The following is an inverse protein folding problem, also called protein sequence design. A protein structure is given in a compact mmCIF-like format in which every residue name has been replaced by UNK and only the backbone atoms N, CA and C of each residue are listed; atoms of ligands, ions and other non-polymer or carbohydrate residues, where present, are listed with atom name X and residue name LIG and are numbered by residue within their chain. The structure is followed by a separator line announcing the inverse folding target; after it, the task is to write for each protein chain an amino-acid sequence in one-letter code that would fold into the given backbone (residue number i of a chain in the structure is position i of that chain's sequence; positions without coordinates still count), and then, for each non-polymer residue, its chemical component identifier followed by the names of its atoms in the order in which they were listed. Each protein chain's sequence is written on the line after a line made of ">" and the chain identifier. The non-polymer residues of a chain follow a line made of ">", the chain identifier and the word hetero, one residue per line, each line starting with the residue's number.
data_IF_407739101301
#
_entry.id   IF_407739101301
#
_cell.length_a   1.000
_cell.length_b   1.000
_cell.length_c   1.000
_cell.angle_alpha   90.00
_cell.angle_beta   90.00
_cell.angle_gamma   90.00
#
_symmetry.space_group_name_H-M   'P 1'
#
loop_
_entity.id
_entity.type
_entity.pdbx_description
1 polymer ?
#
# COMPACT_ATOMS: atom_id res chain seq x y z
N UNK A 1 10.67 0.34 20.97
CA UNK A 1 10.24 -0.21 19.45
C UNK A 1 11.75 -0.78 19.06
N UNK A 2 12.80 0.75 18.97
CA UNK A 2 13.93 0.51 17.82
C UNK A 2 14.81 -0.86 18.10
N UNK A 3 14.97 -1.23 19.21
CA UNK A 3 15.12 -2.84 19.70
C UNK A 3 14.61 -4.05 19.46
N UNK A 4 13.52 -4.25 18.80
CA UNK A 4 12.77 -5.23 18.86
C UNK A 4 12.47 -6.28 17.62
N UNK A 5 12.79 -7.18 18.19
CA UNK A 5 13.08 -8.65 16.94
C UNK A 5 11.26 -8.35 16.34
N UNK A 6 11.99 -9.00 15.32
CA UNK A 6 10.58 -9.57 14.38
C UNK A 6 9.69 -9.89 15.23
N UNK A 7 9.72 -11.57 15.76
CA UNK A 7 8.49 -11.97 16.69
C UNK A 7 8.02 -10.72 17.70
N UNK A 8 8.60 -10.13 18.38
CA UNK A 8 8.30 -8.94 19.08
C UNK A 8 6.84 -8.32 18.28
N UNK A 9 6.63 -7.66 17.36
CA UNK A 9 6.08 -7.32 16.20
C UNK A 9 4.92 -7.86 15.79
N UNK A 10 5.08 -9.28 15.82
CA UNK A 10 4.49 -10.77 15.34
C UNK A 10 3.28 -10.28 16.50
N UNK A 11 4.01 -10.30 18.05
CA UNK A 11 3.20 -10.17 19.36
C UNK A 11 2.44 -9.41 19.46
N UNK A 12 2.26 -8.33 18.94
CA UNK A 12 1.22 -7.58 18.68
C UNK A 12 0.00 -7.94 18.13
N UNK A 13 0.27 -8.82 16.32
CA UNK A 13 -1.15 -9.19 15.83
C UNK A 13 -2.21 -9.65 16.77
N UNK A 14 -3.27 -8.89 16.88
CA UNK A 14 -4.65 -9.54 17.73
C UNK A 14 -5.32 -10.05 16.19
N UNK A 15 -5.23 -10.02 15.38
CA UNK A 15 -6.18 -10.51 14.46
C UNK A 15 -6.25 -10.25 13.00
N UNK A 16 -5.71 -11.85 12.31
CA UNK A 16 -5.71 -11.24 10.65
C UNK A 16 -7.45 -11.82 9.70
N UNK A 17 -7.69 -11.11 9.15
CA UNK A 17 -8.81 -11.08 8.03
C UNK A 17 -8.68 -10.57 6.88
N UNK A 18 -9.24 -11.69 6.19
CA UNK A 18 -9.15 -11.95 4.73
C UNK A 18 -7.72 -12.59 4.04
N UNK A 19 -7.32 -13.93 5.06
CA UNK A 19 -6.49 -14.35 4.43
C UNK A 19 -6.35 -14.82 2.86
N UNK A 20 -7.64 -15.77 3.11
CA UNK A 20 -8.20 -16.22 1.80
C UNK A 20 -8.14 -15.18 0.84
N UNK A 21 -7.71 -13.77 0.69
CA UNK A 21 -7.63 -13.13 -0.33
C UNK A 21 -5.75 -12.97 -0.75
N UNK A 22 -5.23 -13.49 0.54
CA UNK A 22 -3.76 -13.15 0.05
C UNK A 22 -3.68 -14.63 -0.49
N UNK A 23 -4.06 -15.91 -0.24
CA UNK A 23 -3.90 -17.05 -0.77
C UNK A 23 -4.22 -17.02 -2.03
N UNK A 24 -5.48 -16.38 -2.57
CA UNK A 24 -5.93 -16.36 -4.16
C UNK A 24 -5.04 -15.68 -4.73
N UNK A 25 -4.52 -14.50 -4.19
CA UNK A 25 -3.50 -13.71 -5.00
C UNK A 25 -2.19 -14.44 -5.27
N UNK A 26 -1.98 -15.02 -4.37
CA UNK A 26 -0.26 -15.97 -4.35
C UNK A 26 -0.56 -17.24 -5.43
N UNK A 27 -1.96 -17.64 -5.33
CA UNK A 27 -2.25 -19.24 -6.10
C UNK A 27 -1.64 -18.87 -7.59
N UNK A 28 -1.98 -17.81 -8.20
CA UNK A 28 -1.27 -17.55 -9.53
C UNK A 28 0.09 -17.86 -9.90
N UNK A 29 1.54 -17.73 -8.51
CA UNK A 29 2.70 -17.75 -8.59
C UNK A 29 3.37 -16.71 -9.29
N UNK A 30 3.35 -15.84 -9.44
CA UNK A 30 3.09 -14.11 -10.07
C UNK A 30 3.54 -13.45 -8.54
N UNK A 31 4.51 -12.37 -9.05
CA UNK A 31 4.30 -11.30 -8.21
C UNK A 31 3.09 -10.60 -7.45
N UNK A 32 3.34 -10.27 -5.92
CA UNK A 32 2.17 -9.40 -6.08
C UNK A 32 2.34 -7.94 -5.07
N UNK A 33 1.14 -7.06 -5.82
CA UNK A 33 1.85 -5.77 -4.91
C UNK A 33 0.84 -5.46 -3.89
N UNK A 34 1.53 -5.52 -2.44
CA UNK A 34 0.73 -5.09 -1.69
C UNK A 34 0.45 -3.51 -1.60
N UNK A 35 -0.44 -3.31 -1.70
CA UNK A 35 -1.19 -1.43 -0.91
C UNK A 35 -1.52 -1.25 -0.07
N UNK A 36 -1.27 -0.17 0.85
CA UNK A 36 -1.72 0.23 2.21
C UNK A 36 -2.08 1.59 1.99
N UNK A 37 -2.64 2.16 2.96
CA UNK A 37 -2.65 3.51 3.64
C UNK A 37 -1.41 4.14 4.62
N UNK A 38 -1.39 5.30 4.59
CA UNK A 38 -0.61 5.89 5.62
C UNK A 38 -1.61 6.08 6.94
N UNK A 39 -1.63 4.40 7.51
CA UNK A 39 -2.50 4.08 9.17
C UNK A 39 -2.14 3.20 9.69
N UNK A 40 -2.37 3.28 10.63
CA UNK A 40 -2.38 1.98 11.92
C UNK A 40 -0.31 2.48 12.27
N UNK A 41 -0.30 0.69 12.05
CA UNK A 41 1.27 0.05 12.47
C UNK A 41 1.75 -0.42 11.07
N UNK A 42 1.92 0.11 10.25
CA UNK A 42 2.71 -0.09 8.97
C UNK A 42 3.89 -1.22 9.50
N UNK A 43 4.76 -1.09 10.19
CA UNK A 43 5.79 -2.51 10.93
C UNK A 43 5.66 -3.09 11.26
N UNK A 44 4.21 -3.35 11.60
CA UNK A 44 3.39 -4.70 12.51
C UNK A 44 2.98 -5.45 11.14
N UNK A 45 2.26 -4.60 10.15
CA UNK A 45 1.80 -5.28 8.86
C UNK A 45 3.24 -6.16 8.13
N UNK A 46 4.36 -5.14 8.18
CA UNK A 46 5.72 -5.33 7.40
C UNK A 46 5.97 -6.97 7.92
N UNK A 47 6.35 -6.92 9.35
CA UNK A 47 6.62 -8.10 9.95
C UNK A 47 5.82 -9.26 9.67
N UNK A 48 4.60 -9.05 9.59
CA UNK A 48 3.53 -10.15 9.13
C UNK A 48 3.85 -10.64 7.71
N UNK A 49 3.91 -10.11 7.01
CA UNK A 49 4.55 -10.14 5.17
C UNK A 49 5.77 -10.92 5.49
N UNK A 50 6.71 -10.34 6.10
CA UNK A 50 7.85 -10.78 6.08
C UNK A 50 8.38 -12.44 6.93
N UNK A 51 7.09 -12.39 7.86
CA UNK A 51 7.02 -14.03 8.53
C UNK A 51 6.65 -15.17 7.28
N UNK A 52 5.98 -14.45 6.53
CA UNK A 52 5.17 -15.56 5.33
C UNK A 52 6.33 -15.45 4.00
N UNK A 53 7.11 -14.25 3.66
CA UNK A 53 7.62 -14.10 2.44
C UNK A 53 9.22 -13.88 2.51
N UNK A 54 9.79 -14.45 0.99
CA UNK A 54 11.67 -14.58 1.53
C UNK A 54 11.68 -13.02 0.81
N UNK A 55 11.13 -12.77 -0.32
CA UNK A 55 11.30 -11.80 -1.25
C UNK A 55 10.76 -10.38 -1.47
N UNK A 56 10.89 -9.46 -0.50
CA UNK A 56 9.77 -8.66 0.01
C UNK A 56 10.73 -7.24 -0.33
N UNK A 57 10.05 -6.31 -0.90
CA UNK A 57 10.46 -5.34 -1.79
C UNK A 57 9.49 -4.00 -1.14
N UNK A 58 10.26 -3.09 -0.58
CA UNK A 58 9.53 -2.06 -0.15
C UNK A 58 10.05 -0.50 -0.57
N UNK A 59 9.00 0.15 -0.96
CA UNK A 59 9.07 1.35 -1.87
C UNK A 59 9.27 2.56 -0.35
N UNK A 60 9.48 3.75 -0.35
CA UNK A 60 9.72 4.66 0.79
C UNK A 60 10.50 6.05 0.49
N UNK A 61 9.68 6.66 0.84
CA UNK A 61 10.45 8.35 0.40
C UNK A 61 11.60 8.55 1.37
N UNK A 62 12.84 8.93 0.73
CA UNK A 62 13.57 9.21 1.81
C UNK A 62 13.65 10.47 2.51
N UNK A 63 13.34 10.69 4.02
CA UNK A 63 13.51 11.71 4.51
C UNK A 63 14.88 12.05 5.84
N UNK A 64 15.70 12.21 5.56
CA UNK A 64 16.81 12.02 5.90
C UNK A 64 17.25 12.68 7.44
N UNK A 65 16.08 13.75 7.83
CA UNK A 65 16.00 14.71 8.43
C UNK A 65 14.77 14.63 9.23
N UNK A 66 13.67 13.70 9.25
CA UNK A 66 13.26 12.59 10.25
C UNK A 66 13.71 11.83 10.72
N UNK A 67 14.35 11.81 12.56
CA UNK A 67 14.40 10.61 13.86
C UNK A 67 14.16 9.75 12.96
N UNK A 68 13.03 9.91 13.19
CA UNK A 68 11.68 8.37 13.02
C UNK A 68 12.46 7.72 11.72
N UNK A 69 12.71 8.20 10.66
CA UNK A 69 12.83 7.60 9.54
C UNK A 69 14.12 6.60 9.38
N UNK A 70 15.02 6.94 10.09
CA UNK A 70 16.18 6.49 10.44
C UNK A 70 15.72 5.22 11.20
N UNK A 71 15.28 5.60 12.25
CA UNK A 71 14.53 4.19 12.93
C UNK A 71 13.40 3.34 11.91
N UNK A 72 12.35 3.45 11.16
CA UNK A 72 11.92 2.59 10.45
C UNK A 72 13.16 1.80 9.22
N UNK A 73 13.85 2.45 8.65
CA UNK A 73 14.92 2.05 7.93
C UNK A 73 15.72 0.61 8.87
N UNK A 74 16.44 1.20 9.70
CA UNK A 74 16.76 0.19 10.46
C UNK A 74 15.88 -1.45 10.60
N UNK A 75 14.85 -1.07 11.39
CA UNK A 75 13.90 -1.58 11.20
C UNK A 75 13.90 -2.81 10.03
N UNK A 76 13.03 -2.34 8.89
CA UNK A 76 13.58 -2.78 7.24
C UNK A 76 14.56 -3.46 6.93
N UNK A 77 15.88 -3.02 7.21
CA UNK A 77 16.81 -3.84 6.89
C UNK A 77 17.33 -4.86 8.00
N UNK A 78 16.66 -5.14 9.10
CA UNK A 78 16.95 -5.85 10.18
C UNK A 78 15.86 -7.13 10.04
N UNK A 79 14.49 -6.70 9.38
CA UNK A 79 13.64 -7.92 8.99
C UNK A 79 13.94 -8.22 7.77
N UNK A 80 15.06 -8.04 7.13
CA UNK A 80 15.57 -8.48 5.84
C UNK A 80 14.72 -8.08 4.35
N UNK A 81 13.97 -6.83 4.98
CA UNK A 81 13.61 -6.19 3.57
C UNK A 81 13.95 -5.28 2.47
N UNK A 82 14.24 -5.47 1.05
CA UNK A 82 15.26 -4.76 0.09
C UNK A 82 14.28 -3.30 0.32
N UNK A 83 14.94 -2.22 0.33
CA UNK A 83 14.34 -1.01 0.34
C UNK A 83 14.76 -0.10 -1.04
N UNK A 84 13.84 0.72 -1.58
CA UNK A 84 13.71 1.14 -2.62
C UNK A 84 13.70 2.91 -2.76
N UNK A 85 14.31 3.81 -3.06
CA UNK A 85 13.89 5.05 -3.27
C UNK A 85 12.63 5.31 -4.23
N UNK A 86 11.99 6.16 -3.78
CA UNK A 86 11.12 6.09 -4.65
C UNK A 86 11.30 7.41 -5.42
N UNK A 87 12.04 8.08 -5.11
CA UNK A 87 12.70 9.25 -6.05
C UNK A 87 13.80 8.71 -7.20
N UNK A 88 14.41 7.40 -7.45
CA UNK A 88 14.96 6.79 -8.41
C UNK A 88 14.72 6.83 -10.11
N UNK A 89 13.31 7.21 -9.72
CA UNK A 89 12.48 7.31 -11.27
C UNK A 89 12.44 6.30 -11.91
N UNK A 90 12.83 6.00 -13.28
CA UNK A 90 12.24 4.78 -14.07
C UNK A 90 12.97 3.59 -13.60
N UNK A 91 14.40 3.63 -12.81
CA UNK A 91 15.18 2.87 -12.60
C UNK A 91 14.27 1.50 -11.55
N UNK A 92 13.69 2.48 -10.54
CA UNK A 92 12.87 1.56 -9.52
C UNK A 92 12.09 1.33 -10.26
N UNK A 93 11.14 1.63 -11.20
CA UNK A 93 9.99 0.39 -11.84
C UNK A 93 10.45 -0.47 -12.24
N UNK A 94 11.70 -0.58 -12.91
CA UNK A 94 12.20 -1.73 -13.58
C UNK A 94 12.90 -2.68 -12.45
N UNK A 95 13.45 -2.29 -11.84
CA UNK A 95 13.51 -3.10 -10.34
C UNK A 95 12.72 -3.86 -9.89
N UNK A 96 11.29 -3.44 -9.41
CA UNK A 96 10.46 -3.62 -9.08
C UNK A 96 9.80 -4.45 -9.97
N UNK A 97 9.54 -4.53 -11.26
CA UNK A 97 8.64 -4.93 -12.21
C UNK A 97 9.53 -6.81 -12.31
N UNK A 98 11.08 -6.55 -11.90
CA UNK A 98 11.89 -7.56 -12.47
C UNK A 98 11.60 -8.33 -10.67
N UNK A 99 11.65 -7.96 -9.51
CA UNK A 99 11.37 -8.43 -8.57
C UNK A 99 9.88 -9.16 -8.90
N UNK A 100 8.96 -8.68 -9.16
CA UNK A 100 7.64 -9.29 -9.28
C UNK A 100 7.07 -10.56 -10.54
N UNK A 101 8.28 -10.27 -11.35
CA UNK A 101 8.56 -11.59 -12.52
C UNK A 101 9.36 -12.88 -11.75
N UNK A 102 10.52 -12.79 -10.42
CA UNK A 102 10.88 -13.33 -9.84
C UNK A 102 9.56 -13.76 -8.40
N UNK A 103 8.44 -13.59 -8.34
CA UNK A 103 7.52 -13.97 -7.55
C UNK A 103 7.49 -13.04 -6.42
N UNK A 104 8.14 -12.16 -6.38
CA UNK A 104 8.18 -10.85 -5.22
C UNK A 104 6.92 -10.42 -4.28
N UNK A 105 7.17 -10.15 -3.51
CA UNK A 105 6.26 -9.27 -2.97
C UNK A 105 7.32 -7.59 -2.78
N UNK A 106 6.02 -6.80 -3.31
CA UNK A 106 5.91 -5.12 -3.49
C UNK A 106 5.37 -4.47 -2.93
N UNK A 107 5.61 -4.02 -1.82
CA UNK A 107 5.16 -3.13 -0.76
C UNK A 107 5.10 -1.54 -1.03
N UNK A 108 3.85 -0.98 -1.39
CA UNK A 108 3.50 0.62 -2.02
C UNK A 108 2.72 1.08 -1.14
N UNK A 109 3.11 2.30 -0.76
CA UNK A 109 1.56 3.22 0.31
C UNK A 109 0.82 3.80 -1.21
N UNK A 110 0.00 3.68 -1.16
CA UNK A 110 -1.20 3.65 -2.38
C UNK A 110 -2.28 5.07 -1.89
N UNK A 111 -2.42 5.50 -0.93
CA UNK A 111 -3.09 6.54 -0.82
C UNK A 111 -2.61 7.91 -0.71
N UNK A 112 -1.99 8.50 -1.55
CA UNK A 112 -0.96 9.90 -1.48
C UNK A 112 -0.15 10.14 -2.41
N UNK A 113 -0.28 11.14 -3.52
CA UNK A 113 0.21 11.24 -4.53
C UNK A 113 1.68 11.86 -3.75
N UNK A 114 3.23 11.84 -4.37
CA UNK A 114 4.58 12.37 -3.68
C UNK A 114 5.27 13.21 -4.67
N UNK A 115 5.23 14.44 -4.61
CA UNK A 115 6.11 15.31 -5.59
C UNK A 115 6.94 14.94 -6.76
N UNK A 116 6.52 14.91 -8.19
CA UNK A 116 7.11 14.45 -9.68
C UNK A 116 6.45 12.71 -9.35
N UNK A 117 5.57 12.74 -9.00
CA UNK A 117 4.58 11.01 -9.01
C UNK A 117 3.58 11.67 -9.73
N UNK A 118 2.84 10.80 -11.04
CA UNK A 118 1.44 10.73 -11.63
C UNK A 118 0.83 10.21 -10.62
N UNK A 119 -0.99 11.23 -10.18
CA UNK A 119 -2.05 10.48 -9.73
C UNK A 119 -3.38 10.89 -10.72
N UNK A 120 -4.48 10.56 -10.83
CA UNK A 120 -5.41 10.42 -10.91
C UNK A 120 -6.59 10.96 -9.55
N UNK A 121 -7.41 11.82 -9.75
CA UNK A 121 -9.19 12.11 -9.21
C UNK A 121 -9.30 10.66 -9.24
N UNK A 122 -10.00 9.94 -7.81
CA UNK A 122 -10.82 9.39 -7.90
C UNK A 122 -12.22 9.42 -7.00
N UNK A 123 -13.59 8.75 -7.26
CA UNK A 123 -14.31 9.43 -6.28
C UNK A 123 -13.95 8.60 -4.86
N UNK A 124 -13.82 9.82 -3.73
CA UNK A 124 -13.85 9.11 -1.92
C UNK A 124 -14.64 9.95 -1.34
N UNK A 125 -15.29 9.21 -0.42
CA UNK A 125 -16.51 9.93 0.47
C UNK A 125 -17.40 10.49 -0.32
N UNK A 126 -17.68 11.99 0.21
CA UNK A 126 -18.42 13.17 -0.50
C UNK A 126 -17.48 13.89 -1.39
N UNK A 127 -16.26 13.61 -1.75
CA UNK A 127 -15.58 14.19 -2.61
C UNK A 127 -14.85 12.89 -3.53
N UNK A 128 -13.15 14.12 -4.08
CA UNK A 128 -12.13 13.41 -4.77
C UNK A 128 -10.84 13.18 -3.66
N UNK A 129 -10.50 11.84 -3.90
CA UNK A 129 -8.71 11.99 -3.51
C UNK A 129 -7.92 11.63 -4.71
N UNK A 130 -6.91 12.08 -5.13
CA UNK A 130 -5.50 11.85 -5.53
C UNK A 130 -5.07 10.88 -5.20
N UNK A 131 -5.19 9.26 -5.95
CA UNK A 131 -4.30 8.40 -6.05
C UNK A 131 -3.50 8.44 -6.74
N UNK A 132 -2.28 7.95 -6.71
CA UNK A 132 -0.97 7.74 -7.02
C UNK A 132 -1.38 6.69 -8.27
N UNK A 133 -0.96 7.02 -9.19
CA UNK A 133 -0.98 5.63 -10.52
C UNK A 133 -0.22 4.20 -10.95
N UNK A 134 1.27 4.39 -9.99
CA UNK A 134 2.64 3.97 -9.60
C UNK A 134 2.09 2.46 -9.18
N UNK A 135 1.17 2.09 -8.09
CA UNK A 135 0.94 0.76 -7.63
C UNK A 135 -0.05 0.11 -9.14
N UNK A 136 -0.88 0.51 -9.70
CA UNK A 136 -1.57 0.29 -11.21
C UNK A 136 -1.23 0.35 -12.10
N UNK A 137 0.04 0.82 -12.44
CA UNK A 137 1.18 1.01 -13.84
C UNK A 137 1.72 -0.28 -13.65
N UNK A 138 1.83 -0.33 -12.51
CA UNK A 138 3.27 -2.00 -12.12
C UNK A 138 2.65 -3.07 -12.17
N UNK A 139 0.94 -3.13 -11.76
CA UNK A 139 0.35 -4.03 -11.86
C UNK A 139 0.07 -4.48 -13.49
N UNK A 140 -0.33 -3.60 -14.38
CA UNK A 140 -0.23 -3.73 -15.74
C UNK A 140 0.32 -4.33 -16.29
N UNK A 141 1.99 -3.96 -15.63
CA UNK A 141 3.48 -3.98 -16.33
C UNK A 141 4.10 -5.58 -16.29
N UNK A 142 3.53 -5.88 -15.24
CA UNK A 142 3.91 -7.44 -14.10
C UNK A 142 2.86 -8.27 -14.27
N UNK A 143 1.53 -8.06 -14.66
CA UNK A 143 0.13 -9.03 -14.72
C UNK A 143 0.01 -10.02 -12.95
N UNK A 144 0.72 -8.67 -11.74
CA UNK A 144 0.28 -9.27 -10.51
C UNK A 144 -1.00 -8.35 -10.13
N UNK A 145 -1.42 -9.06 -9.46
CA UNK A 145 -2.53 -8.59 -8.54
C UNK A 145 -2.05 -7.17 -7.53
N UNK A 146 -2.88 -6.22 -7.20
CA UNK A 146 -2.78 -5.28 -6.32
C UNK A 146 -3.57 -5.93 -5.15
N UNK A 147 -3.04 -6.04 -3.76
CA UNK A 147 -3.62 -6.41 -2.76
C UNK A 147 -3.67 -5.53 -1.77
N UNK A 148 -4.80 -4.99 -1.17
CA UNK A 148 -5.37 -3.78 -0.60
C UNK A 148 -4.87 -4.32 1.29
N UNK A 149 -3.68 -4.38 2.32
CA UNK A 149 -3.72 -4.57 3.26
C UNK A 149 -3.98 -3.14 4.18
N UNK A 150 -4.60 -3.56 5.13
CA UNK A 150 -4.35 -2.46 6.42
C UNK A 150 -4.35 -2.73 7.29
N UNK A 151 -3.14 -2.23 8.35
CA UNK A 151 -2.81 -2.68 9.62
C UNK A 151 -3.23 -1.67 10.80
N UNK A 152 -4.53 -1.79 11.46
CA UNK A 152 -5.05 -0.62 12.25
C UNK A 152 -4.85 -1.13 14.01
N UNK A 153 -4.56 0.18 14.43
CA UNK A 153 -4.84 -0.14 16.29
C UNK A 153 -6.18 -0.70 16.30
N UNK A 154 -6.15 -2.13 17.34
CA UNK A 154 -7.51 -2.53 17.68
C UNK A 154 -7.60 -1.71 19.05
N UNK A 155 -6.57 -2.06 19.93
CA UNK A 155 -6.71 -1.93 21.16
C UNK A 155 -4.89 -1.37 21.33
N UNK A 156 -4.48 -0.02 21.22
CA UNK A 156 -2.69 0.05 21.50
C UNK A 156 -2.24 -0.72 22.71
N UNK A 157 -0.77 -1.26 22.28
CA UNK A 157 -0.28 -1.15 20.92
C UNK A 157 -1.26 -2.51 20.05
N UNK A 158 -1.88 -2.85 20.31
CA UNK A 158 -2.31 -4.19 19.25
C UNK A 158 -2.60 -3.38 18.21
N UNK A 159 -2.22 -4.87 17.12
CA UNK A 159 -2.97 -4.67 15.46
C UNK A 159 -3.84 -5.61 15.18
N UNK A 160 -4.77 -4.85 14.39
CA UNK A 160 -5.50 -5.97 13.62
C UNK A 160 -5.07 -6.29 12.27
N UNK A 161 -5.29 -6.63 11.33
CA UNK A 161 -4.64 -7.14 10.09
C UNK A 161 -6.01 -7.09 8.61
N UNK A 162 -6.44 -6.51 8.12
CA UNK A 162 -7.48 -6.46 7.29
C UNK A 162 -6.38 -6.63 5.77
N UNK A 163 -6.66 -8.11 5.48
CA UNK A 163 -6.44 -7.77 3.68
C UNK A 163 -7.64 -8.25 2.92
N UNK A 164 -7.91 -7.01 1.90
CA UNK A 164 -8.88 -6.72 1.27
C UNK A 164 -8.92 -8.21 0.16
N UNK A 165 -10.03 -7.73 -0.98
CA UNK A 165 -10.26 -8.50 -2.20
C UNK A 165 -8.79 -8.12 -3.07
N UNK A 166 -8.40 -8.98 -3.81
CA UNK A 166 -7.13 -8.65 -4.91
C UNK A 166 -7.53 -8.19 -6.31
N UNK A 167 -7.22 -7.19 -6.41
CA UNK A 167 -7.54 -6.21 -7.88
C UNK A 167 -6.65 -6.75 -8.99
N UNK A 168 -7.21 -7.08 -9.83
CA UNK A 168 -6.86 -7.76 -10.81
C UNK A 168 -6.55 -5.83 -11.75
N UNK A 169 -5.44 -6.25 -12.71
CA UNK A 169 -5.08 -4.73 -13.37
C UNK A 169 -4.88 -5.68 -15.30
N UNK A 170 -6.05 -5.04 -15.96
CA UNK A 170 -6.12 -5.48 -17.25
C UNK A 170 -4.78 -4.21 -18.15
N UNK A 171 -3.79 -4.63 -18.47
CA UNK A 171 -2.95 -4.53 -19.83
C UNK A 171 -3.97 -3.99 -20.80
N UNK A 172 -4.75 -4.08 -21.44
CA UNK A 172 -5.28 -3.48 -22.37
C UNK A 172 -6.25 -2.41 -22.51
N UNK A 173 -6.41 -2.17 -20.80
CA UNK A 173 -7.44 -0.96 -21.14
C UNK A 173 -6.41 0.33 -20.75
N UNK A 174 -6.70 1.21 -22.02
CA UNK A 174 -6.07 2.67 -21.77
C UNK A 174 -7.02 3.61 -22.08
N UNK A 175 -6.55 4.63 -20.96
CA UNK A 175 -5.22 4.75 -20.48
C UNK A 175 -4.95 4.11 -19.63
N UNK A 176 -5.29 4.18 -18.91
CA UNK A 176 -5.48 3.46 -17.10
C UNK A 176 -6.17 2.36 -16.85
N UNK A 177 -6.67 1.56 -16.18
CA UNK A 177 -8.02 0.99 -15.65
C UNK A 177 -8.19 1.57 -14.48
N UNK A 178 -9.59 2.23 -14.94
CA UNK A 178 -10.11 3.50 -14.14
C UNK A 178 -10.96 2.16 -12.96
N UNK A 179 -11.15 1.03 -12.90
CA UNK A 179 -11.95 0.17 -12.40
C UNK A 179 -11.18 -0.20 -11.43
N UNK A 180 -10.05 -0.84 -11.75
CA UNK A 180 -8.71 -1.25 -10.30
C UNK A 180 -8.46 0.07 -9.35
N UNK A 181 -8.22 1.64 -10.39
CA UNK A 181 -7.92 2.70 -9.25
C UNK A 181 -9.33 3.41 -8.26
N UNK A 182 -10.43 2.65 -8.40
CA UNK A 182 -11.92 2.68 -7.63
C UNK A 182 -12.18 1.64 -7.19
N UNK A 183 -11.86 0.96 -7.50
CA UNK A 183 -11.87 -0.65 -6.19
C UNK A 183 -10.73 -0.05 -5.18
N UNK A 184 -9.05 0.56 -5.71
CA UNK A 184 -8.26 0.81 -4.55
C UNK A 184 -8.96 1.87 -3.35
N UNK A 185 -9.34 2.67 -3.99
CA UNK A 185 -9.96 3.44 -3.53
C UNK A 185 -11.36 3.79 -2.61
N UNK A 186 -12.09 2.39 -3.30
CA UNK A 186 -13.16 1.84 -2.33
C UNK A 186 -12.83 1.43 -1.28
N UNK A 187 -11.56 0.64 -1.87
CA UNK A 187 -10.69 -0.18 -0.15
C UNK A 187 -10.44 0.64 1.00
N UNK A 188 -9.74 2.12 0.64
CA UNK A 188 -9.34 2.91 1.14
C UNK A 188 -10.20 3.63 1.84
N UNK A 189 -11.25 4.04 1.27
CA UNK A 189 -12.65 4.71 1.63
C UNK A 189 -13.32 4.19 2.80
N UNK A 190 -13.43 2.28 2.52
CA UNK A 190 -13.94 1.49 3.93
C UNK A 190 -13.32 2.08 5.01
N UNK A 191 -11.94 1.64 5.20
CA UNK A 191 -10.95 2.02 6.05
C UNK A 191 -10.96 3.03 7.01
N UNK A 192 -10.78 3.99 6.02
CA UNK A 192 -11.04 5.34 6.78
C UNK A 192 -11.83 6.32 6.97
N UNK A 193 -13.35 5.39 6.43
CA UNK A 193 -14.54 5.44 7.02
C UNK A 193 -14.57 5.12 8.35
N UNK A 194 -14.42 3.46 8.76
CA UNK A 194 -14.71 3.30 9.50
C UNK A 194 -13.79 3.84 11.15
N UNK A 195 -12.28 4.60 10.77
CA UNK A 195 -11.37 4.76 11.16
C UNK A 195 -10.34 5.92 11.24
N UNK A 196 -11.12 6.91 10.79
CA UNK A 196 -10.76 8.08 10.37
C UNK A 196 -9.58 8.86 10.89
N UNK A 197 -9.42 8.38 12.27
CA UNK A 197 -8.65 9.22 13.72
C UNK A 197 -7.33 8.26 13.43
N UNK A 198 -7.01 7.04 12.87
CA UNK A 198 -6.29 6.56 12.54
C UNK A 198 -5.39 6.90 10.98
N UNK A 199 -6.38 7.83 10.12
CA UNK A 199 -5.21 8.00 8.73
C UNK A 199 -4.36 9.08 9.01
N UNK A 200 -3.05 8.87 8.87
CA UNK A 200 -2.27 10.03 8.91
C UNK A 200 -2.13 11.33 7.43
N UNK A 201 -2.68 10.82 6.55
CA UNK A 201 -2.63 11.70 5.57
C UNK A 201 -3.22 13.24 5.17
N UNK A 202 -3.73 13.78 6.28
CA UNK A 202 -4.47 14.71 6.92
C UNK A 202 -4.43 16.02 6.04
N UNK A 203 -2.69 15.92 5.54
CA UNK A 203 -2.72 17.36 5.28
C UNK A 203 -2.15 17.32 3.50
N UNK A 204 -2.97 15.77 3.22
CA UNK A 204 -2.75 15.38 1.72
C UNK A 204 -3.72 15.45 1.05
N UNK A 205 -4.57 14.70 2.06
CA UNK A 205 -6.17 14.85 1.07
C UNK A 205 -6.66 16.14 1.12
N UNK A 206 -6.79 16.64 0.22
CA UNK A 206 -7.87 17.75 -0.42
C UNK A 206 -8.91 16.87 -0.65
N UNK A 207 -9.63 16.23 0.17
CA UNK A 207 -10.99 16.04 -0.58
C UNK A 207 -11.70 17.42 -1.00
N UNK A 208 -11.41 17.41 -2.33
CA UNK A 208 -12.37 18.27 -2.99
C UNK A 208 -13.94 17.95 -2.97
N UNK A 209 -14.98 18.58 -2.70
CA UNK A 209 -16.04 18.82 -2.69
C UNK A 209 -16.30 18.56 -3.98
N UNK A 210 -16.82 17.52 -4.31
CA UNK A 210 -17.94 17.83 -5.82
C UNK A 210 -19.08 18.15 -6.07
N UNK A 211 -18.67 19.36 -6.90
CA UNK A 211 -19.96 20.63 -7.10
C UNK A 211 -21.20 20.07 -7.29
N UNK A 212 -21.93 19.82 -7.04
CA UNK A 212 -23.57 19.58 -7.14
C UNK A 212 -23.61 19.34 -8.44
N UNK A 213 -23.37 20.44 -9.13
CA UNK A 213 -23.43 21.35 -10.27
C UNK A 213 -23.17 20.25 -11.28
N UNK A 214 -21.89 19.73 -10.90
CA UNK A 214 -20.77 18.54 -12.45
C UNK A 214 -22.13 17.50 -12.37
N UNK A 215 -23.08 16.91 -12.33
CA UNK A 215 -23.52 15.94 -12.14
C UNK A 215 -24.77 16.23 -13.23
N UNK A 216 -24.52 17.20 -13.74
CA UNK A 216 -26.43 17.18 -14.95
C UNK A 216 -25.40 17.36 -16.29
N UNK A 217 -25.42 16.11 -16.69
CA UNK A 217 -25.66 15.73 -18.24
C UNK A 217 -26.05 14.40 -18.60
#
# INVERSE_FOLDING_TARGET
>A
MHDWSPDQFLELVDSVTGSEHYDAARAHGRGLIVTTAHMGSYEVGLAEIMAHESDVHVVYLPNDQAPFERLRSKFRQRIGAVEHDASQGLSLWLELKAALDRNAVVVIQGDRVMPGQSGQHVPFCNGQLELPLGPIKLAAASGSAVLPIFCLYSNAPRVRIEIGAPISVSADERPFDQSALRALSGSIERIVSSQPDQWLAAHSALIQPVDPRSCVV
#
